data_IF_929689576467
#
_entry.id   IF_929689576467
#
_cell.length_a   1.000
_cell.length_b   1.000
_cell.length_c   1.000
_cell.angle_alpha   90.00
_cell.angle_beta   90.00
_cell.angle_gamma   90.00
#
_symmetry.space_group_name_H-M   'P 1'
#
loop_
_entity.id
_entity.type
_entity.pdbx_description
1 polymer ?
#
# COMPACT_ATOMS: atom_id res chain seq x y z
N UNK A 1 -5.30 20.91 -4.79
CA UNK A 1 -4.67 19.50 -6.44
C UNK A 1 -4.60 20.83 -6.97
N UNK A 2 -5.34 21.59 -7.09
CA UNK A 2 -5.24 22.15 -8.60
C UNK A 2 -4.02 22.69 -9.02
N UNK A 3 -2.79 23.29 -8.50
CA UNK A 3 -1.53 23.84 -8.95
C UNK A 3 -0.59 22.55 -9.52
N UNK A 4 -1.25 20.90 -8.60
CA UNK A 4 -0.27 20.03 -8.81
C UNK A 4 -0.64 19.61 -10.56
N UNK A 5 -1.72 19.70 -10.49
CA UNK A 5 -2.74 19.08 -12.20
C UNK A 5 -1.87 19.82 -13.16
N UNK A 6 -1.39 21.16 -12.28
CA UNK A 6 -1.07 22.45 -13.93
C UNK A 6 0.45 22.58 -14.21
N UNK A 7 1.43 21.35 -13.43
CA UNK A 7 2.34 20.89 -13.66
C UNK A 7 2.93 19.58 -14.00
N UNK A 8 2.05 18.87 -13.52
CA UNK A 8 2.05 17.49 -13.56
C UNK A 8 1.27 16.47 -14.03
N UNK A 9 1.46 15.54 -14.89
CA UNK A 9 0.07 15.02 -15.22
C UNK A 9 -0.80 14.41 -14.35
N UNK A 10 -1.85 14.23 -15.05
CA UNK A 10 -3.03 13.22 -14.19
C UNK A 10 -2.59 11.99 -14.57
N UNK A 11 -2.13 11.14 -15.15
CA UNK A 11 -0.98 10.02 -15.54
C UNK A 11 0.34 9.88 -14.07
N UNK A 12 1.11 10.96 -14.06
CA UNK A 12 1.86 10.72 -13.42
C UNK A 12 0.77 11.17 -11.83
N UNK A 13 -0.07 12.00 -11.84
CA UNK A 13 0.16 11.65 -10.25
C UNK A 13 -0.78 10.46 -10.06
N UNK A 14 -1.32 9.36 -10.81
CA UNK A 14 -2.06 8.44 -10.68
C UNK A 14 -0.59 7.40 -10.04
N UNK A 15 -0.11 7.45 -11.40
CA UNK A 15 1.95 6.33 -10.77
C UNK A 15 2.26 7.21 -9.61
N UNK A 16 2.43 8.25 -9.12
CA UNK A 16 2.52 8.44 -7.84
C UNK A 16 1.99 8.33 -6.77
N UNK A 17 1.17 8.43 -6.63
CA UNK A 17 -0.63 7.74 -5.44
C UNK A 17 -0.44 5.86 -5.91
N UNK A 18 0.10 5.37 -7.15
CA UNK A 18 0.34 3.82 -6.73
C UNK A 18 1.44 3.76 -6.14
N UNK A 19 2.39 4.44 -6.56
CA UNK A 19 3.72 3.87 -5.87
C UNK A 19 3.90 4.02 -4.61
N UNK A 20 2.97 5.56 -3.87
CA UNK A 20 2.92 5.77 -2.40
C UNK A 20 1.90 4.43 -1.81
N UNK A 21 1.06 4.26 -2.98
CA UNK A 21 0.40 2.79 -2.08
C UNK A 21 1.41 1.25 -2.11
N UNK A 22 2.12 0.97 -2.74
CA UNK A 22 3.35 0.33 -2.62
C UNK A 22 4.60 0.40 -1.66
N UNK A 23 4.86 1.63 -1.85
CA UNK A 23 5.99 2.14 -0.87
C UNK A 23 5.71 2.79 0.45
N UNK A 24 4.80 3.18 0.48
CA UNK A 24 4.41 4.00 1.58
C UNK A 24 4.98 5.62 1.73
N UNK A 25 4.94 6.71 2.31
CA UNK A 25 5.24 7.64 2.49
C UNK A 25 6.79 7.60 2.98
N UNK A 26 7.69 7.76 2.05
CA UNK A 26 9.37 7.26 2.20
C UNK A 26 9.99 6.73 3.68
N UNK A 27 9.18 5.52 4.22
CA UNK A 27 9.65 5.44 5.56
C UNK A 27 8.71 4.38 6.55
N UNK A 28 7.56 3.95 5.98
CA UNK A 28 6.62 3.62 7.01
C UNK A 28 7.37 1.92 7.02
N UNK A 29 7.41 1.16 6.21
CA UNK A 29 7.44 -0.42 6.35
C UNK A 29 8.99 -0.56 6.86
N UNK A 30 9.83 0.23 6.35
CA UNK A 30 11.70 -0.04 7.18
C UNK A 30 11.93 0.51 8.40
N UNK A 31 10.88 1.84 8.59
CA UNK A 31 11.15 2.29 10.12
C UNK A 31 10.49 1.48 11.16
N UNK A 32 9.22 0.59 11.00
CA UNK A 32 8.50 0.11 11.57
C UNK A 32 9.60 -1.22 11.95
N UNK A 33 9.87 -1.87 10.81
CA UNK A 33 11.22 -2.81 11.19
C UNK A 33 12.10 -2.08 12.18
N UNK A 34 12.63 -1.25 12.01
CA UNK A 34 13.95 -0.92 12.66
C UNK A 34 13.37 -0.63 14.28
N UNK A 35 12.20 0.48 13.97
CA UNK A 35 11.75 0.49 15.82
C UNK A 35 11.28 -1.08 16.58
N UNK A 36 10.48 -1.96 15.93
CA UNK A 36 10.31 -2.89 15.99
C UNK A 36 11.35 -3.78 16.52
N UNK A 37 12.67 -3.28 16.38
CA UNK A 37 13.80 -4.24 16.69
C UNK A 37 14.46 -3.67 17.67
N UNK A 38 14.30 -2.35 18.03
CA UNK A 38 14.47 -1.23 19.06
C UNK A 38 13.96 -1.85 20.36
N UNK A 39 12.39 -1.97 20.04
CA UNK A 39 11.56 -2.42 21.08
C UNK A 39 11.75 -3.51 21.90
N UNK A 40 11.88 -4.61 20.80
CA UNK A 40 12.35 -5.98 21.33
C UNK A 40 13.22 -6.16 22.40
N UNK A 41 14.53 -5.26 21.80
CA UNK A 41 15.48 -5.31 22.66
C UNK A 41 15.71 -4.30 24.28
N UNK A 42 14.69 -3.62 23.93
CA UNK A 42 14.32 -2.65 25.21
C UNK A 42 13.30 -3.63 26.27
N UNK A 43 12.02 -4.58 25.51
CA UNK A 43 11.58 -5.51 26.21
C UNK A 43 12.33 -6.44 27.09
N UNK A 44 13.12 -7.42 26.14
CA UNK A 44 14.25 -8.04 26.54
C UNK A 44 15.18 -7.42 27.71
N UNK A 45 16.03 -6.66 27.30
CA UNK A 45 16.60 -5.80 28.59
C UNK A 45 15.90 -5.97 30.06
N UNK A 46 14.79 -5.44 30.10
CA UNK A 46 13.46 -5.66 31.43
C UNK A 46 13.22 -6.77 31.72
N UNK A 47 13.25 -7.99 30.88
CA UNK A 47 12.52 -9.07 30.74
C UNK A 47 12.70 -9.96 32.52
N UNK A 48 12.12 -10.46 33.05
CA UNK A 48 12.26 -11.37 34.18
C UNK A 48 12.51 -12.71 33.79
N UNK A 49 13.17 -13.21 34.70
CA UNK A 49 13.61 -14.76 34.63
C UNK A 49 12.80 -15.75 34.28
N UNK A 50 12.74 -16.76 33.45
CA UNK A 50 11.59 -17.67 33.14
C UNK A 50 10.56 -16.88 31.81
N UNK A 51 10.53 -16.00 31.79
CA UNK A 51 9.10 -15.34 30.85
C UNK A 51 9.96 -15.47 29.16
N UNK A 52 8.53 -15.46 28.21
CA UNK A 52 9.08 -15.44 26.77
C UNK A 52 10.01 -14.19 26.44
N UNK A 53 11.13 -14.57 25.73
CA UNK A 53 11.75 -13.31 24.91
C UNK A 53 10.84 -12.76 23.77
N UNK A 54 10.52 -11.37 24.01
CA UNK A 54 9.81 -10.60 22.26
C UNK A 54 10.91 -10.62 21.31
N UNK A 55 9.67 -10.93 20.19
CA UNK A 55 10.17 -10.95 19.01
C UNK A 55 10.15 -9.34 18.54
N UNK A 56 10.98 -8.95 17.58
CA UNK A 56 10.24 -7.54 16.46
C UNK A 56 9.21 -8.17 16.08
N UNK A 57 8.96 -8.68 15.62
CA UNK A 57 7.33 -8.92 14.80
C UNK A 57 6.13 -9.17 15.96
N UNK A 58 6.67 -9.01 17.41
CA UNK A 58 5.51 -8.91 18.59
C UNK A 58 5.02 -7.41 18.30
N UNK A 59 6.14 -6.16 18.01
CA UNK A 59 5.72 -4.95 17.65
C UNK A 59 5.44 -4.09 16.23
N UNK A 60 5.83 -5.45 15.31
CA UNK A 60 5.70 -4.68 13.87
C UNK A 60 4.06 -4.99 13.59
N UNK A 61 3.55 -3.67 13.46
CA UNK A 61 2.02 -3.18 12.95
C UNK A 61 1.93 -4.06 11.72
N UNK A 62 0.33 -4.66 11.52
CA UNK A 62 -0.19 -5.33 10.53
C UNK A 62 -0.62 -4.81 9.70
N UNK A 63 0.18 -4.13 8.30
CA UNK A 63 -0.24 -3.44 7.47
C UNK A 63 -1.73 -3.64 6.35
N UNK A 64 -1.01 -5.18 6.15
CA UNK A 64 -1.85 -5.95 5.23
C UNK A 64 -3.09 -6.86 5.46
N UNK A 65 -3.52 -5.61 6.07
CA UNK A 65 -4.80 -6.53 6.39
C UNK A 65 -6.04 -6.71 5.12
N UNK A 66 -5.36 -6.27 3.99
CA UNK A 66 -6.48 -6.33 2.77
C UNK A 66 -6.97 -7.88 2.51
N UNK A 67 -8.07 -8.35 2.28
CA UNK A 67 -8.56 -9.60 1.91
C UNK A 67 -7.80 -9.55 0.74
N UNK A 68 -7.37 -11.02 0.19
CA UNK A 68 -6.82 -11.24 -0.82
C UNK A 68 -7.73 -11.53 -1.77
N UNK A 69 -7.49 -10.23 -2.76
CA UNK A 69 -9.04 -10.41 -3.49
C UNK A 69 -8.50 -11.28 -5.30
N UNK A 70 -9.51 -12.10 -5.69
CA UNK A 70 -9.48 -12.53 -6.98
C UNK A 70 -9.27 -11.27 -7.90
N UNK A 71 -8.27 -11.63 -8.91
CA UNK A 71 -8.38 -10.48 -10.29
C UNK A 71 -9.49 -10.37 -10.74
N UNK A 72 -10.72 -10.43 -10.68
CA UNK A 72 -11.74 -10.49 -11.03
C UNK A 72 -12.91 -9.11 -10.38
N UNK A 73 -12.48 -9.15 -8.97
CA UNK A 73 -13.23 -8.38 -7.63
C UNK A 73 -11.94 -7.00 -8.13
N UNK A 74 -10.44 -7.08 -8.34
CA UNK A 74 -9.89 -5.99 -8.66
C UNK A 74 -9.89 -5.50 -9.76
N UNK A 75 -10.77 -6.20 -11.10
CA UNK A 75 -11.10 -5.94 -12.12
C UNK A 75 -12.61 -5.03 -12.19
N UNK A 76 -13.19 -5.42 -11.47
CA UNK A 76 -14.22 -5.00 -11.31
C UNK A 76 -14.04 -3.56 -10.30
N UNK A 77 -13.75 -3.55 -9.42
CA UNK A 77 -12.99 -2.60 -8.51
C UNK A 77 -12.64 -1.60 -9.28
N UNK A 78 -11.62 -1.47 -10.06
CA UNK A 78 -11.05 -0.85 -11.08
C UNK A 78 -12.35 -0.36 -11.92
N UNK A 79 -13.03 -1.28 -12.93
CA UNK A 79 -13.94 -0.37 -13.64
C UNK A 79 -15.27 0.44 -12.85
N UNK A 80 -15.22 0.21 -11.90
CA UNK A 80 -16.60 0.60 -10.92
C UNK A 80 -15.94 2.36 -10.23
N UNK A 81 -14.69 2.18 -10.48
CA UNK A 81 -13.68 3.77 -9.69
C UNK A 81 -14.11 4.59 -10.96
N UNK A 82 -13.19 3.91 -12.32
CA UNK A 82 -13.08 4.94 -13.25
C UNK A 82 -14.30 5.29 -14.22
N UNK A 83 -15.49 4.53 -13.94
CA UNK A 83 -16.62 5.08 -14.16
C UNK A 83 -16.96 5.79 -12.92
N UNK A 84 -16.79 6.15 -12.21
CA UNK A 84 -17.26 7.37 -11.02
C UNK A 84 -16.31 8.65 -11.04
N UNK A 85 -15.11 8.05 -11.77
CA UNK A 85 -14.38 9.02 -12.10
C UNK A 85 -14.13 9.89 -13.46
N UNK A 86 -15.28 9.26 -14.07
CA UNK A 86 -15.55 9.81 -15.58
C UNK A 86 -14.47 8.89 -16.35
N UNK A 87 -13.93 8.13 -16.38
CA UNK A 87 -12.68 7.66 -17.28
C UNK A 87 -13.22 6.39 -17.75
N UNK A 88 -12.36 6.53 -19.42
CA UNK A 88 -13.01 5.61 -20.17
C UNK A 88 -12.16 4.04 -20.42
N UNK A 89 -12.83 3.27 -20.07
CA UNK A 89 -12.20 1.39 -20.25
C UNK A 89 -12.07 1.37 -22.05
N UNK A 90 -10.80 1.01 -22.48
CA UNK A 90 -10.30 0.79 -23.50
C UNK A 90 -10.31 -0.16 -23.36
N UNK A 91 -10.61 -1.40 -23.22
CA UNK A 91 -10.39 -3.01 -22.72
C UNK A 91 -10.89 -3.63 -24.36
N UNK A 92 -11.73 -2.45 -24.70
CA UNK A 92 -12.90 -3.33 -25.36
C UNK A 92 -12.70 -2.82 -27.34
N UNK A 93 -11.31 -1.69 -27.11
CA UNK A 93 -11.62 -1.21 -28.38
C UNK A 93 -10.95 -1.92 -29.85
N UNK A 94 -9.91 -2.64 -29.07
CA UNK A 94 -9.08 -3.80 -30.08
C UNK A 94 -9.99 -4.59 -30.86
N UNK A 95 -11.08 -5.25 -30.75
CA UNK A 95 -12.22 -6.03 -31.37
C UNK A 95 -12.39 -5.58 -32.79
N UNK A 96 -12.51 -4.13 -32.71
CA UNK A 96 -12.99 -3.81 -34.54
C UNK A 96 -12.39 -3.38 -35.32
N UNK A 97 -11.29 -4.00 -35.82
CA UNK A 97 -11.13 -3.78 -37.20
C UNK A 97 -10.74 -4.81 -38.13
N UNK A 98 -11.17 -5.23 -38.68
CA UNK A 98 -11.11 -5.91 -39.67
C UNK A 98 -12.31 -5.09 -40.58
#
# INVERSE_FOLDING_TARGET
>A
MAELLARTSSAELTEWMAYEQIAGPLGGARHDILSSVLAAVVANTARGKNTRAAQPTDFLPKWDRARRMDWREMLANVKSLNRRMGGTDTTRVRKDRG
#
